data_IF_747351766008
#
_entry.id   IF_747351766008
#
_cell.length_a   1.000
_cell.length_b   1.000
_cell.length_c   1.000
_cell.angle_alpha   90.00
_cell.angle_beta   90.00
_cell.angle_gamma   90.00
#
_symmetry.space_group_name_H-M   'P 1'
#
loop_
_entity.id
_entity.type
_entity.pdbx_description
1 polymer ?
#
# COMPACT_ATOMS: atom_id res chain seq x y z
N UNK A 1 -26.03 -23.79 70.19
CA UNK A 1 -26.71 -23.36 69.25
C UNK A 1 -26.32 -23.13 67.55
N UNK A 2 -26.26 -23.87 67.02
CA UNK A 2 -25.55 -23.87 65.56
C UNK A 2 -26.60 -23.61 64.51
N UNK A 3 -26.80 -22.83 63.77
CA UNK A 3 -27.42 -22.36 62.32
C UNK A 3 -26.53 -23.44 60.82
N UNK A 4 -26.91 -23.75 60.33
CA UNK A 4 -26.24 -24.27 58.94
C UNK A 4 -26.43 -23.84 57.81
N UNK A 5 -25.19 -24.27 57.19
CA UNK A 5 -25.33 -23.81 55.45
C UNK A 5 -25.97 -24.20 54.85
N UNK A 6 -26.93 -23.86 53.63
CA UNK A 6 -27.47 -24.23 52.58
C UNK A 6 -26.93 -24.28 51.27
N UNK A 7 -26.48 -25.58 50.80
CA UNK A 7 -25.65 -25.24 49.50
C UNK A 7 -26.78 -25.35 48.45
N UNK A 8 -27.25 -25.21 47.35
CA UNK A 8 -28.27 -25.44 46.43
C UNK A 8 -27.01 -26.01 45.23
N UNK A 9 -27.46 -27.20 44.65
CA UNK A 9 -26.79 -28.06 43.74
C UNK A 9 -28.50 -27.71 42.58
N UNK A 10 -27.37 -28.04 41.08
CA UNK A 10 -28.82 -28.96 40.11
C UNK A 10 -28.99 -27.83 39.30
N UNK A 11 -29.58 -27.86 38.09
CA UNK A 11 -29.38 -29.09 37.29
C UNK A 11 -29.09 -28.62 35.62
N UNK A 12 -28.43 -29.72 35.09
CA UNK A 12 -28.04 -29.43 33.80
C UNK A 12 -29.50 -29.57 32.88
N UNK A 13 -29.62 -29.20 31.44
CA UNK A 13 -30.47 -29.56 30.57
C UNK A 13 -29.97 -29.18 29.14
N UNK A 14 -29.01 -29.42 28.40
CA UNK A 14 -29.39 -30.06 27.48
C UNK A 14 -30.21 -29.86 26.19
N UNK A 15 -30.44 -29.39 25.10
CA UNK A 15 -31.63 -30.15 24.09
C UNK A 15 -31.19 -29.11 22.61
N UNK A 16 -30.55 -29.54 21.81
CA UNK A 16 -31.10 -29.21 20.00
C UNK A 16 -31.95 -29.04 19.83
N UNK A 17 -31.96 -27.79 19.30
CA UNK A 17 -32.97 -27.71 17.70
C UNK A 17 -32.18 -27.11 16.45
N UNK A 18 -32.39 -28.14 15.31
CA UNK A 18 -32.99 -27.33 14.28
C UNK A 18 -32.11 -26.15 13.47
N UNK A 19 -31.36 -27.17 12.42
CA UNK A 19 -30.89 -26.56 10.66
C UNK A 19 -32.06 -26.35 9.93
N UNK A 20 -32.08 -25.09 9.46
CA UNK A 20 -33.17 -24.94 8.28
C UNK A 20 -32.09 -24.62 7.24
N UNK A 21 -31.94 -25.16 6.21
CA UNK A 21 -31.15 -25.09 5.31
C UNK A 21 -32.34 -24.91 4.10
N UNK A 22 -32.16 -23.86 3.06
CA UNK A 22 -33.37 -23.80 2.36
C UNK A 22 -32.51 -23.88 0.43
N UNK A 23 -32.66 -24.92 0.31
CA UNK A 23 -32.74 -25.37 -0.88
C UNK A 23 -33.29 -24.57 -2.11
N UNK A 24 -32.90 -24.21 -3.10
CA UNK A 24 -33.76 -23.79 -4.12
C UNK A 24 -33.47 -25.09 -5.54
N UNK A 25 -34.44 -25.57 -5.81
CA UNK A 25 -34.34 -26.12 -7.30
C UNK A 25 -35.50 -25.90 -8.11
N UNK A 26 -34.91 -25.39 -9.26
CA UNK A 26 -35.52 -25.00 -10.62
C UNK A 26 -34.49 -25.79 -11.54
N UNK A 27 -35.13 -26.75 -11.93
CA UNK A 27 -35.36 -27.38 -13.84
C UNK A 27 -34.17 -27.59 -14.87
N UNK A 28 -33.41 -28.92 -15.00
CA UNK A 28 -32.86 -28.81 -16.40
C UNK A 28 -34.18 -28.71 -17.48
N UNK A 29 -33.55 -28.28 -18.38
CA UNK A 29 -34.14 -28.41 -19.68
C UNK A 29 -32.88 -28.76 -20.85
N UNK A 30 -32.92 -29.66 -21.63
CA UNK A 30 -31.65 -29.60 -22.97
C UNK A 30 -32.76 -30.29 -23.45
N UNK A 31 -32.08 -30.53 -25.10
CA UNK A 31 -31.95 -29.87 -25.76
C UNK A 31 -31.83 -29.67 -27.28
N UNK A 32 -31.21 -28.45 -27.67
CA UNK A 32 -30.63 -28.67 -29.45
C UNK A 32 -29.98 -27.70 -30.01
N UNK A 33 -29.20 -28.00 -30.75
CA UNK A 33 -28.16 -27.69 -31.43
C UNK A 33 -27.48 -26.87 -32.57
N UNK A 34 -26.45 -26.31 -32.94
CA UNK A 34 -25.96 -26.31 -34.37
C UNK A 34 -24.52 -25.61 -34.38
N UNK A 35 -23.44 -26.28 -35.34
CA UNK A 35 -22.29 -26.07 -35.21
C UNK A 35 -22.32 -24.10 -35.83
N UNK A 36 -21.01 -24.26 -35.91
CA UNK A 36 -20.50 -23.46 -36.74
C UNK A 36 -18.79 -23.10 -36.28
N UNK A 37 -18.60 -23.66 -37.46
CA UNK A 37 -16.65 -23.91 -37.69
C UNK A 37 -15.89 -22.14 -37.89
N UNK A 38 -14.93 -21.75 -37.01
CA UNK A 38 -13.84 -20.55 -38.17
C UNK A 38 -12.75 -20.76 -37.97
N UNK A 39 -12.18 -21.70 -38.07
CA UNK A 39 -10.38 -21.26 -38.07
C UNK A 39 -10.38 -20.24 -38.63
N UNK A 40 -8.95 -19.55 -38.72
CA UNK A 40 -8.64 -18.90 -39.62
C UNK A 40 -7.36 -18.40 -38.32
N UNK A 41 -6.08 -17.62 -39.20
CA UNK A 41 -4.59 -18.64 -38.86
C UNK A 41 -3.82 -17.62 -38.33
N UNK A 42 -2.25 -18.62 -38.00
CA UNK A 42 -1.41 -17.38 -37.18
C UNK A 42 -0.85 -16.74 -38.51
N UNK A 43 -0.31 -15.22 -37.51
CA UNK A 43 0.16 -14.37 -38.39
C UNK A 43 1.42 -14.37 -37.94
N UNK A 44 2.51 -15.48 -38.55
CA UNK A 44 3.99 -15.02 -37.98
C UNK A 44 4.09 -13.47 -38.58
N UNK A 45 4.56 -13.28 -37.41
CA UNK A 45 5.92 -11.48 -37.57
C UNK A 45 7.29 -12.27 -37.64
N UNK A 46 7.83 -12.57 -38.91
CA UNK A 46 9.78 -12.48 -38.77
C UNK A 46 10.04 -11.41 -38.81
N UNK A 47 10.75 -10.92 -38.03
CA UNK A 47 11.31 -9.80 -37.95
C UNK A 47 12.89 -10.04 -37.46
N UNK A 48 14.11 -10.05 -39.24
CA UNK A 48 15.20 -10.04 -38.51
C UNK A 48 15.80 -8.95 -38.42
N UNK A 49 16.50 -8.66 -37.52
CA UNK A 49 17.31 -7.47 -37.71
C UNK A 49 18.88 -7.97 -36.95
N UNK A 50 19.30 -7.59 -37.71
CA UNK A 50 21.12 -8.42 -38.21
C UNK A 50 22.16 -8.17 -37.05
N UNK A 51 22.34 -8.67 -36.78
CA UNK A 51 23.95 -8.65 -35.75
C UNK A 51 25.30 -7.26 -37.07
N UNK A 52 25.07 -6.43 -36.49
CA UNK A 52 26.62 -5.92 -36.56
C UNK A 52 27.26 -5.08 -35.52
N UNK A 53 28.67 -6.22 -35.15
CA UNK A 53 29.29 -5.86 -34.27
C UNK A 53 29.98 -4.85 -35.13
N UNK A 54 30.68 -3.81 -33.93
CA UNK A 54 31.42 -2.43 -34.46
C UNK A 54 32.16 -2.53 -33.16
N UNK A 55 34.10 -2.31 -33.46
CA UNK A 55 35.16 -3.24 -32.87
C UNK A 55 35.33 -1.48 -31.97
N UNK A 56 35.92 -2.04 -30.69
CA UNK A 56 36.23 -1.25 -29.33
C UNK A 56 37.66 -0.23 -30.60
N UNK A 57 37.23 1.22 -30.18
CA UNK A 57 38.52 2.33 -29.73
C UNK A 57 38.57 2.76 -28.65
N UNK A 58 39.54 2.31 -27.99
CA UNK A 58 40.72 2.95 -26.97
C UNK A 58 41.35 4.23 -27.15
N UNK A 59 40.49 5.12 -26.52
CA UNK A 59 41.43 6.71 -26.32
C UNK A 59 41.44 6.96 -24.75
N UNK A 60 42.30 7.32 -24.21
CA UNK A 60 42.43 7.57 -22.70
C UNK A 60 42.17 9.13 -22.71
N UNK A 61 41.58 9.39 -21.43
CA UNK A 61 41.60 10.41 -21.16
C UNK A 61 41.56 10.26 -19.74
N UNK A 62 42.45 11.20 -18.48
CA UNK A 62 42.28 11.02 -17.17
C UNK A 62 41.67 12.51 -16.65
N UNK A 63 41.24 12.72 -15.92
CA UNK A 63 40.65 14.07 -15.20
C UNK A 63 39.55 14.26 -15.47
N UNK A 64 38.49 14.11 -14.55
CA UNK A 64 38.08 14.84 -13.36
C UNK A 64 36.78 14.21 -12.76
N UNK A 65 37.18 13.91 -11.21
CA UNK A 65 36.16 13.13 -10.63
C UNK A 65 35.72 14.63 -9.64
N UNK A 66 34.89 15.40 -10.15
CA UNK A 66 33.87 16.05 -9.51
C UNK A 66 32.75 15.56 -8.80
N UNK A 67 32.39 15.44 -7.51
CA UNK A 67 31.28 14.71 -6.99
C UNK A 67 30.19 15.00 -7.84
N UNK A 68 29.48 13.74 -8.22
CA UNK A 68 27.93 13.61 -9.26
C UNK A 68 26.97 13.36 -8.52
N UNK A 69 26.86 13.41 -7.05
CA UNK A 69 26.22 12.83 -6.29
C UNK A 69 25.17 14.14 -4.88
N UNK A 70 25.95 15.34 -5.94
CA UNK A 70 25.15 17.04 -5.19
C UNK A 70 23.76 16.88 -6.23
N UNK A 71 22.80 16.02 -5.65
CA UNK A 71 21.32 16.25 -5.65
C UNK A 71 21.35 17.40 -5.48
N UNK A 72 21.11 18.47 -6.01
CA UNK A 72 20.65 20.18 -5.63
C UNK A 72 19.03 19.92 -5.09
N UNK A 73 18.65 20.19 -3.88
CA UNK A 73 17.25 20.20 -3.81
C UNK A 73 16.46 20.46 -5.06
N UNK A 74 15.47 19.59 -5.67
CA UNK A 74 14.63 20.47 -6.90
C UNK A 74 13.87 21.05 -5.84
N UNK A 75 13.25 22.17 -6.38
CA UNK A 75 12.77 23.39 -5.70
C UNK A 75 11.08 22.95 -5.34
N UNK A 76 10.98 21.59 -4.37
CA UNK A 76 9.91 20.89 -4.45
C UNK A 76 8.71 21.43 -3.81
N UNK A 77 7.82 21.63 -3.69
CA UNK A 77 6.76 21.79 -2.92
C UNK A 77 6.65 20.74 -2.13
N UNK A 78 6.72 19.43 -2.30
CA UNK A 78 6.78 18.20 -1.46
C UNK A 78 7.99 18.06 -0.56
N UNK A 79 7.38 17.89 0.71
CA UNK A 79 8.29 17.45 1.70
C UNK A 79 7.35 15.93 2.35
N UNK A 80 8.91 15.21 2.81
CA UNK A 80 8.39 13.72 3.07
C UNK A 80 9.32 13.81 4.30
N UNK A 81 8.41 13.21 5.61
CA UNK A 81 9.14 13.04 6.58
C UNK A 81 9.10 11.79 7.59
N UNK A 82 9.82 11.29 8.14
CA UNK A 82 9.28 10.20 8.98
C UNK A 82 8.38 11.30 10.19
N UNK A 83 7.21 10.97 10.80
CA UNK A 83 6.74 11.25 11.90
C UNK A 83 7.06 10.34 13.61
N UNK A 84 7.66 9.01 12.90
CA UNK A 84 7.65 9.16 14.01
C UNK A 84 9.26 8.76 14.43
N UNK A 85 9.93 9.38 13.70
CA UNK A 85 11.64 10.16 14.10
C UNK A 85 11.67 11.49 14.77
N UNK A 86 12.26 11.68 15.82
CA UNK A 86 12.90 12.44 16.63
C UNK A 86 13.53 13.69 15.58
N UNK A 87 14.53 12.82 14.97
CA UNK A 87 15.76 13.37 14.05
C UNK A 87 14.88 14.37 12.88
N UNK A 88 13.44 14.35 12.66
CA UNK A 88 12.79 14.87 11.16
C UNK A 88 13.36 14.30 10.18
N UNK A 89 14.24 13.24 10.27
CA UNK A 89 14.98 12.42 8.64
C UNK A 89 13.74 12.69 7.88
N UNK A 90 14.56 12.73 6.23
CA UNK A 90 13.61 12.92 5.37
C UNK A 90 13.30 11.91 4.13
N UNK A 91 12.33 11.64 3.71
CA UNK A 91 12.41 10.48 2.91
C UNK A 91 12.50 11.09 1.51
N UNK A 92 13.84 10.63 0.69
CA UNK A 92 13.98 11.95 -0.41
C UNK A 92 13.34 10.93 -1.60
N UNK A 93 12.04 11.33 -2.42
CA UNK A 93 11.67 10.47 -3.32
C UNK A 93 12.59 10.18 -4.66
N UNK A 94 12.59 9.03 -4.75
CA UNK A 94 13.64 8.48 -6.60
C UNK A 94 14.95 8.54 -5.92
N UNK A 95 15.18 8.23 -4.57
CA UNK A 95 16.14 8.22 -4.09
C UNK A 95 17.26 7.02 -4.28
N UNK A 96 18.40 6.33 -4.78
CA UNK A 96 18.57 4.96 -4.85
C UNK A 96 18.88 4.59 -3.53
N UNK A 97 19.52 5.29 -2.36
CA UNK A 97 19.70 4.85 -1.31
C UNK A 97 18.23 4.67 -0.24
N UNK A 98 18.24 3.97 0.44
CA UNK A 98 17.09 3.60 1.20
C UNK A 98 16.96 4.43 2.00
N UNK A 99 15.84 4.96 2.61
CA UNK A 99 15.19 5.47 3.85
C UNK A 99 15.82 4.20 4.79
N UNK A 100 16.16 4.74 5.98
CA UNK A 100 16.40 3.37 7.31
C UNK A 100 14.89 3.52 7.90
N UNK A 101 14.76 2.34 8.26
CA UNK A 101 13.28 2.26 9.55
C UNK A 101 14.35 1.63 10.45
N UNK A 102 13.79 2.35 11.87
CA UNK A 102 14.46 1.46 13.01
C UNK A 102 13.51 2.54 14.42
N UNK A 103 12.40 1.68 14.52
CA UNK A 103 11.68 2.24 16.03
C UNK A 103 11.69 0.84 16.62
N UNK A 104 10.83 1.27 17.59
CA UNK A 104 10.25 -0.09 18.43
C UNK A 104 9.94 -1.26 18.09
N UNK A 105 8.93 -1.65 16.64
CA UNK A 105 8.37 -2.67 16.72
C UNK A 105 9.08 -2.76 15.15
N UNK A 106 10.18 -1.99 14.25
CA UNK A 106 10.40 -2.45 13.32
C UNK A 106 11.63 -2.01 12.75
N UNK A 107 12.36 -2.26 12.21
CA UNK A 107 13.89 -2.17 11.17
C UNK A 107 13.53 -2.79 10.00
N UNK A 108 14.20 -1.80 9.28
CA UNK A 108 13.94 -1.82 7.71
C UNK A 108 14.40 -0.69 6.61
N UNK A 109 14.31 -1.00 5.53
CA UNK A 109 14.58 0.03 4.80
C UNK A 109 13.33 0.43 3.64
N UNK A 110 12.87 1.51 3.65
CA UNK A 110 12.31 2.17 2.41
C UNK A 110 12.52 2.83 1.72
N UNK A 111 12.44 3.02 0.31
CA UNK A 111 12.22 3.54 -1.26
C UNK A 111 10.67 4.30 -1.84
N UNK A 112 10.93 5.60 -2.07
CA UNK A 112 9.97 5.68 -2.61
C UNK A 112 10.16 6.17 -3.79
N UNK A 113 9.56 5.62 -5.14
CA UNK A 113 9.55 6.76 -6.66
C UNK A 113 8.54 6.93 -6.80
N UNK A 114 9.09 8.04 -7.56
CA UNK A 114 7.74 9.23 -7.53
C UNK A 114 7.74 9.80 -8.79
N UNK A 115 6.52 9.90 -9.60
CA UNK A 115 6.63 10.59 -10.85
C UNK A 115 6.27 11.88 -10.46
N UNK A 116 7.67 12.86 -11.24
CA UNK A 116 7.42 14.04 -10.83
C UNK A 116 7.51 15.27 -12.80
N UNK A 117 8.05 16.30 -12.32
CA UNK A 117 7.37 17.23 -13.79
C UNK A 117 8.73 18.14 -13.48
N UNK A 118 10.00 18.21 -14.10
CA UNK A 118 10.25 17.11 -15.20
C UNK A 118 10.51 15.65 -15.03
N UNK A 119 10.23 14.96 -15.71
CA UNK A 119 10.76 13.18 -15.32
C UNK A 119 11.73 12.89 -14.94
N UNK A 120 11.85 12.31 -13.98
CA UNK A 120 12.96 11.68 -13.76
C UNK A 120 13.62 10.53 -14.15
N UNK A 121 14.78 10.80 -14.57
CA UNK A 121 15.36 9.50 -15.70
C UNK A 121 15.17 8.29 -15.24
N UNK A 122 15.76 8.66 -13.42
CA UNK A 122 16.18 7.11 -12.80
C UNK A 122 15.03 6.29 -12.51
N UNK A 123 13.63 6.68 -12.34
CA UNK A 123 12.56 6.21 -12.77
C UNK A 123 11.45 6.48 -13.84
N UNK A 124 12.00 6.95 -14.99
CA UNK A 124 10.92 7.37 -15.92
C UNK A 124 10.69 5.97 -16.09
N UNK A 125 11.42 4.94 -16.87
CA UNK A 125 11.08 3.49 -17.52
C UNK A 125 10.32 3.26 -16.49
N UNK A 126 10.12 3.14 -15.06
CA UNK A 126 8.90 2.20 -14.31
C UNK A 126 7.84 2.85 -14.94
N UNK A 127 7.61 4.55 -14.90
CA UNK A 127 6.34 5.13 -15.06
C UNK A 127 5.65 5.07 -16.69
N UNK A 128 7.03 5.08 -17.53
CA UNK A 128 6.57 4.87 -18.71
C UNK A 128 5.16 4.55 -19.29
N UNK A 129 4.30 4.68 -19.99
CA UNK A 129 2.88 4.27 -20.32
C UNK A 129 2.35 3.82 -19.14
N UNK A 130 2.50 3.82 -18.00
CA UNK A 130 1.67 3.17 -17.03
C UNK A 130 0.91 4.71 -16.21
N UNK A 131 -0.27 4.49 -15.67
CA UNK A 131 -1.06 5.27 -14.75
C UNK A 131 -0.41 5.69 -13.22
N UNK A 132 0.28 4.77 -13.10
CA UNK A 132 1.32 5.02 -11.79
C UNK A 132 1.58 6.28 -11.40
N UNK A 133 1.65 6.91 -10.17
CA UNK A 133 1.87 7.68 -9.90
C UNK A 133 3.09 7.88 -8.79
N UNK A 134 3.02 7.01 -7.76
CA UNK A 134 4.42 6.62 -6.92
C UNK A 134 4.09 5.15 -6.58
N UNK A 135 5.13 4.43 -6.45
CA UNK A 135 5.47 3.53 -6.04
C UNK A 135 6.11 3.38 -4.47
N UNK A 136 5.83 2.68 -3.63
CA UNK A 136 6.67 2.37 -2.26
C UNK A 136 7.34 1.02 -2.32
N UNK A 137 8.39 1.24 -2.05
CA UNK A 137 9.20 -0.80 -1.85
C UNK A 137 9.81 -0.52 -0.14
N UNK A 138 8.73 -1.72 0.42
CA UNK A 138 9.70 -1.74 1.60
C UNK A 138 10.23 -3.34 2.27
N UNK A 139 11.26 -3.04 2.74
CA UNK A 139 11.73 -4.24 3.42
C UNK A 139 11.81 -3.58 4.98
N UNK A 140 10.85 -4.76 5.65
CA UNK A 140 11.02 -4.72 7.35
C UNK A 140 11.13 -6.12 8.30
N UNK A 141 11.74 -5.76 9.02
CA UNK A 141 11.80 -6.95 9.90
C UNK A 141 10.67 -6.56 11.34
N UNK A 142 9.86 -7.63 11.46
CA UNK A 142 9.50 -7.23 12.94
C UNK A 142 10.38 -7.34 14.11
N UNK A 143 10.20 -6.36 15.24
CA UNK A 143 11.27 -6.79 16.56
C UNK A 143 10.70 -7.62 17.31
N UNK A 144 9.60 -7.13 17.81
CA UNK A 144 9.43 -8.16 19.66
C UNK A 144 7.18 -7.66 19.09
N UNK A 145 7.07 -7.84 17.88
CA UNK A 145 5.16 -7.96 17.88
C UNK A 145 4.96 -9.43 16.73
N UNK A 146 4.51 -10.01 17.60
CA UNK A 146 3.10 -10.95 16.46
C UNK A 146 1.84 -10.53 16.76
N UNK A 147 1.50 -10.42 15.27
CA UNK A 147 0.39 -9.46 14.87
C UNK A 147 -0.32 -10.52 13.71
N UNK A 148 -1.57 -10.31 13.79
CA UNK A 148 -2.63 -11.26 12.51
C UNK A 148 -2.14 -10.41 11.38
N UNK A 149 -2.21 -9.26 11.17
CA UNK A 149 -2.09 -8.60 10.22
C UNK A 149 -1.28 -7.28 10.22
N UNK A 150 -1.03 -6.92 9.21
CA UNK A 150 0.01 -5.22 8.96
C UNK A 150 -1.38 -4.74 7.98
N UNK A 151 -1.35 -3.67 8.52
CA UNK A 151 -2.63 -2.35 7.60
C UNK A 151 -1.07 -1.54 7.14
N UNK A 152 -2.20 -1.32 5.88
CA UNK A 152 -1.27 0.25 5.09
C UNK A 152 -2.16 0.59 4.39
N UNK A 153 -1.67 1.71 4.49
CA UNK A 153 -2.34 3.15 3.27
C UNK A 153 -2.16 4.59 4.20
N UNK A 154 -3.49 5.16 3.80
CA UNK A 154 -3.23 6.93 3.62
C UNK A 154 -4.10 7.37 4.69
N UNK A 155 -3.75 8.12 5.93
CA UNK A 155 -4.70 8.90 6.75
C UNK A 155 -4.21 10.48 6.95
N UNK A 156 -4.39 11.07 7.42
CA UNK A 156 -4.87 12.32 7.64
C UNK A 156 -4.43 12.85 9.08
N UNK A 157 -4.27 14.14 9.76
CA UNK A 157 -4.32 14.42 10.82
C UNK A 157 -5.36 14.79 11.60
N UNK A 158 -6.34 14.34 11.20
CA UNK A 158 -7.48 14.85 11.86
C UNK A 158 -9.27 14.68 11.15
N UNK A 159 -10.17 14.63 11.57
CA UNK A 159 -11.40 14.44 10.43
C UNK A 159 -11.59 15.12 9.39
N UNK A 160 -11.67 14.55 8.21
CA UNK A 160 -11.61 15.55 6.84
C UNK A 160 -12.59 16.46 7.00
N UNK A 161 -11.57 17.80 6.71
CA UNK A 161 -12.48 19.28 6.41
C UNK A 161 -13.86 19.47 5.95
N UNK A 162 -13.83 18.52 4.44
CA UNK A 162 -15.01 18.11 3.67
C UNK A 162 -15.05 19.53 3.25
N UNK A 163 -14.51 20.35 2.35
CA UNK A 163 -15.16 21.68 1.86
C UNK A 163 -16.33 21.46 1.02
N UNK A 164 -17.90 21.69 1.50
CA UNK A 164 -19.27 21.51 0.73
C UNK A 164 -19.57 19.97 -0.13
N UNK A 165 -20.57 20.36 -0.51
CA UNK A 165 -21.67 19.01 -1.22
C UNK A 165 -20.52 17.94 -2.20
N UNK A 166 -20.21 18.75 -2.92
CA UNK A 166 -19.52 18.04 -3.77
C UNK A 166 -17.99 17.26 -3.28
N UNK A 167 -17.21 18.42 -2.61
CA UNK A 167 -16.06 17.27 -1.99
C UNK A 167 -16.49 15.97 -1.12
N UNK A 168 -17.91 16.17 -0.23
CA UNK A 168 -18.43 14.88 0.21
C UNK A 168 -19.01 14.03 -0.80
N UNK A 169 -19.60 14.24 -1.83
CA UNK A 169 -20.26 13.09 -3.05
C UNK A 169 -18.78 12.46 -3.65
N UNK A 170 -17.95 13.27 -3.62
CA UNK A 170 -16.11 12.63 -3.90
C UNK A 170 -15.82 11.35 -3.18
N UNK A 171 -15.40 12.09 -1.40
CA UNK A 171 -14.90 11.10 -0.63
C UNK A 171 -15.99 10.02 -0.23
N UNK A 172 -17.49 9.67 -0.49
CA UNK A 172 -18.04 8.75 -0.83
C UNK A 172 -18.00 7.81 -1.64
N UNK A 173 -17.44 8.64 -3.21
CA UNK A 173 -17.48 7.54 -4.26
C UNK A 173 -15.88 7.00 -4.01
N UNK A 174 -15.12 7.63 -3.50
CA UNK A 174 -13.47 6.96 -3.34
C UNK A 174 -13.71 5.73 -2.49
N UNK A 175 -14.63 6.14 -1.11
CA UNK A 175 -14.78 5.14 -0.46
C UNK A 175 -15.65 3.99 -0.89
N UNK A 176 -16.74 4.19 -1.66
CA UNK A 176 -17.53 3.33 -2.17
C UNK A 176 -16.50 2.41 -3.15
N UNK A 177 -15.66 2.93 -3.99
CA UNK A 177 -14.28 2.54 -4.60
C UNK A 177 -13.64 1.73 -4.09
N UNK A 178 -12.94 1.76 -3.05
CA UNK A 178 -12.37 1.24 -1.70
C UNK A 178 -12.60 -0.03 -1.55
N UNK A 179 -13.80 0.03 -1.05
CA UNK A 179 -14.80 -1.38 -0.10
C UNK A 179 -14.89 -2.27 -1.18
N UNK A 180 -15.16 -1.59 -2.77
CA UNK A 180 -15.48 -2.75 -3.70
C UNK A 180 -14.37 -3.50 -4.53
N UNK A 181 -13.20 -2.93 -4.20
CA UNK A 181 -11.74 -3.78 -4.28
C UNK A 181 -11.25 -3.94 -3.49
N UNK A 182 -11.32 -3.91 -2.44
CA UNK A 182 -10.84 -4.61 -1.19
C UNK A 182 -11.82 -5.16 -0.25
N UNK A 183 -11.25 -6.64 0.18
CA UNK A 183 -12.17 -6.90 1.16
C UNK A 183 -11.30 -7.02 2.52
N UNK A 184 -11.86 -6.50 3.73
CA UNK A 184 -11.53 -6.12 4.52
C UNK A 184 -10.69 -4.84 4.71
N UNK A 185 -11.28 -3.60 4.38
CA UNK A 185 -10.70 -2.56 4.10
C UNK A 185 -11.35 -1.58 5.30
N UNK A 186 -10.32 -0.63 6.46
CA UNK A 186 -10.88 0.30 6.83
C UNK A 186 -11.24 1.34 6.80
N UNK A 187 -12.20 1.88 6.21
CA UNK A 187 -12.58 3.31 5.51
C UNK A 187 -13.30 4.30 6.48
N UNK A 188 -12.56 5.43 6.91
CA UNK A 188 -12.83 6.68 8.52
C UNK A 188 -12.80 8.02 7.51
N UNK A 189 -13.88 8.60 7.22
CA UNK A 189 -13.98 10.19 7.23
C UNK A 189 -13.16 10.91 8.37
N UNK A 190 -13.20 10.55 9.63
CA UNK A 190 -12.75 10.69 11.28
C UNK A 190 -13.70 11.25 12.03
N UNK A 191 -13.83 10.99 13.10
CA UNK A 191 -14.98 11.37 13.77
C UNK A 191 -14.29 11.47 15.36
N UNK A 192 -15.01 11.57 16.86
CA UNK A 192 -14.05 11.79 17.99
C UNK A 192 -13.03 10.53 18.42
N UNK A 193 -13.11 9.31 17.45
CA UNK A 193 -12.67 8.55 18.13
C UNK A 193 -11.35 7.73 16.85
N UNK A 194 -11.55 8.14 15.57
CA UNK A 194 -10.25 8.26 14.57
C UNK A 194 -10.24 9.33 14.03
N UNK A 195 -9.34 9.24 13.29
CA UNK A 195 -8.93 10.20 11.95
C UNK A 195 -9.31 9.75 11.11
N UNK A 196 -9.63 10.69 9.51
CA UNK A 196 -9.59 10.37 8.47
C UNK A 196 -8.77 9.46 8.15
N UNK A 197 -8.83 7.85 7.18
CA UNK A 197 -7.92 7.19 6.81
C UNK A 197 -8.42 5.93 5.94
N UNK A 198 -7.32 5.74 5.21
CA UNK A 198 -8.03 4.65 4.05
C UNK A 198 -7.14 3.51 4.87
N UNK A 199 -7.53 2.12 5.25
CA UNK A 199 -6.35 1.42 6.03
C UNK A 199 -6.63 -0.05 5.31
N UNK A 200 -5.57 -0.78 4.73
CA UNK A 200 -6.26 -1.75 4.13
C UNK A 200 -5.25 -2.63 3.97
N UNK A 201 -5.64 -4.22 4.69
CA UNK A 201 -4.44 -4.92 5.09
C UNK A 201 -3.79 -5.23 3.69
N UNK A 202 -2.23 -5.71 4.35
CA UNK A 202 -0.70 -5.33 3.77
C UNK A 202 -0.97 -6.82 2.47
N UNK A 203 -1.46 -7.83 3.11
CA UNK A 203 -1.43 -8.99 2.27
C UNK A 203 -2.55 -8.92 1.22
N UNK A 204 -3.86 -8.39 1.56
CA UNK A 204 -4.41 -8.15 -0.18
C UNK A 204 -4.47 -6.73 -0.60
N UNK A 205 -3.36 -6.05 -0.32
CA UNK A 205 -3.43 -4.96 -0.97
C UNK A 205 -2.15 -4.69 -1.69
N UNK A 206 -0.95 -5.35 -1.62
CA UNK A 206 0.27 -5.05 -2.03
C UNK A 206 0.57 -5.93 -3.59
N UNK A 207 1.10 -5.07 -4.72
CA UNK A 207 1.19 -5.63 -5.65
C UNK A 207 2.15 -6.86 -5.39
N UNK A 208 3.59 -6.55 -4.97
CA UNK A 208 4.42 -7.49 -4.58
C UNK A 208 4.70 -7.81 -3.27
N UNK A 209 4.53 -9.30 -2.95
CA UNK A 209 4.40 -9.40 -1.49
C UNK A 209 5.53 -10.65 -1.03
N UNK A 210 6.68 -10.59 -0.15
CA UNK A 210 7.52 -11.45 -0.32
C UNK A 210 8.27 -11.24 1.36
N UNK A 211 8.27 -13.06 1.81
CA UNK A 211 8.75 -13.66 2.82
C UNK A 211 9.77 -14.28 2.93
N UNK A 212 10.84 -13.29 3.72
CA UNK A 212 12.43 -13.66 3.25
C UNK A 212 12.80 -14.04 4.78
N UNK A 213 13.35 -15.33 4.85
CA UNK A 213 13.78 -16.15 5.98
C UNK A 213 14.43 -15.51 6.76
N UNK A 214 15.28 -15.66 7.92
CA UNK A 214 16.57 -15.11 8.45
C UNK A 214 17.28 -15.69 7.52
N UNK A 215 18.72 -15.21 7.03
CA UNK A 215 19.58 -15.85 6.22
C UNK A 215 20.00 -15.91 4.81
N UNK A 216 17.95 -15.82 4.11
CA UNK A 216 18.43 -15.66 2.62
C UNK A 216 18.62 -14.49 2.65
N UNK A 217 18.91 -14.12 0.82
CA UNK A 217 19.00 -13.05 0.13
C UNK A 217 17.93 -12.40 -0.34
N UNK A 218 17.70 -11.00 0.43
CA UNK A 218 17.13 -9.93 0.62
C UNK A 218 16.54 -9.63 -1.03
N UNK A 219 15.78 -9.21 -1.15
CA UNK A 219 14.63 -9.04 -2.77
C UNK A 219 15.67 -7.37 -2.56
N UNK A 220 16.52 -7.00 -3.39
CA UNK A 220 17.03 -5.41 -4.26
C UNK A 220 16.08 -4.56 -4.26
N UNK A 221 16.15 -3.59 -3.44
CA UNK A 221 15.18 -2.17 -3.04
C UNK A 221 15.52 -1.36 -4.48
N UNK A 222 14.58 -0.63 -5.13
CA UNK A 222 14.94 0.51 -6.16
C UNK A 222 14.94 -0.49 -7.32
N UNK A 223 15.07 -1.79 -7.23
CA UNK A 223 14.29 -2.45 -8.83
C UNK A 223 12.74 -2.08 -9.16
N UNK A 224 13.07 -1.88 -10.50
CA UNK A 224 11.79 -1.21 -11.48
C UNK A 224 10.63 -2.93 -10.29
N UNK A 225 10.84 -3.76 -10.35
CA UNK A 225 9.43 -4.57 -9.95
C UNK A 225 10.25 -5.82 -9.10
N UNK A 226 9.96 -6.01 -8.27
CA UNK A 226 10.05 -6.89 -7.02
C UNK A 226 10.19 -8.38 -8.12
N UNK A 227 11.30 -9.39 -7.52
CA UNK A 227 11.35 -11.01 -8.13
C UNK A 227 10.00 -11.30 -8.83
N UNK A 228 9.48 -11.66 -9.38
CA UNK A 228 7.65 -12.17 -9.01
C UNK A 228 8.10 -13.37 -9.13
N UNK A 229 9.10 -14.55 -9.00
CA UNK A 229 9.27 -15.71 -8.53
C UNK A 229 9.18 -16.53 -6.86
N UNK A 230 9.80 -14.77 -6.14
CA UNK A 230 10.50 -15.15 -4.84
C UNK A 230 8.72 -14.67 -4.14
N UNK A 231 7.63 -13.84 -5.05
CA UNK A 231 6.53 -13.62 -4.89
C UNK A 231 5.56 -14.01 -4.44
N UNK A 232 4.93 -14.58 -3.39
CA UNK A 232 3.55 -15.10 -3.03
C UNK A 232 2.42 -14.75 -3.78
N UNK A 233 1.99 -14.95 -4.42
CA UNK A 233 1.05 -14.89 -5.95
C UNK A 233 -0.53 -14.28 -4.98
N UNK A 234 -1.22 -13.50 -5.08
CA UNK A 234 -1.94 -12.33 -4.64
C UNK A 234 -3.79 -13.30 -3.96
N UNK A 235 -3.48 -14.52 -4.91
CA UNK A 235 -4.71 -15.59 -4.75
C UNK A 235 -4.50 -16.12 -3.71
N UNK A 236 -3.22 -16.37 -3.68
CA UNK A 236 -2.82 -17.29 -2.29
C UNK A 236 -2.34 -16.55 -1.02
N UNK A 237 -1.90 -15.83 -0.72
CA UNK A 237 -1.78 -14.90 0.28
C UNK A 237 -2.59 -15.11 1.63
N UNK A 238 -3.86 -15.03 1.86
CA UNK A 238 -4.81 -15.23 2.83
C UNK A 238 -4.71 -16.76 3.09
N UNK A 239 -4.27 -17.64 2.44
CA UNK A 239 -4.01 -19.34 2.70
C UNK A 239 -2.13 -19.11 3.09
N UNK A 240 -1.87 -18.71 2.74
CA UNK A 240 -0.19 -18.90 3.25
C UNK A 240 -0.25 -17.58 4.35
N UNK A 241 -0.47 -16.83 4.67
CA UNK A 241 -0.10 -15.71 5.23
C UNK A 241 -1.40 -15.79 6.47
N UNK A 242 -0.54 -16.48 8.03
CA UNK A 242 -1.32 -16.79 8.77
C UNK A 242 -0.95 -15.93 10.27
N UNK A 243 -0.33 -14.92 9.80
CA UNK A 243 0.45 -13.83 10.69
C UNK A 243 1.58 -13.74 10.03
N UNK A 244 2.22 -12.30 11.01
CA UNK A 244 3.21 -11.91 10.70
C UNK A 244 3.96 -12.36 11.88
N UNK A 245 5.50 -12.73 11.94
CA UNK A 245 5.93 -12.89 13.17
C UNK A 245 7.36 -12.43 12.76
N UNK A 246 8.01 -11.97 14.54
CA UNK A 246 8.93 -11.35 14.51
C UNK A 246 10.30 -11.89 13.86
N UNK A 247 11.11 -11.57 13.62
CA UNK A 247 12.59 -12.26 12.94
C UNK A 247 12.20 -12.61 11.34
N UNK A 248 11.30 -12.73 10.73
CA UNK A 248 10.76 -12.67 9.58
C UNK A 248 10.95 -11.27 8.73
N UNK A 249 11.19 -11.00 7.49
CA UNK A 249 11.09 -9.54 6.71
C UNK A 249 10.34 -9.82 5.64
N UNK A 250 9.60 -8.98 5.73
CA UNK A 250 8.41 -8.35 4.90
C UNK A 250 9.16 -7.46 3.90
N UNK A 251 8.90 -8.35 2.35
CA UNK A 251 9.67 -7.19 1.15
C UNK A 251 8.13 -7.24 0.33
N UNK A 252 7.49 -6.07 0.00
CA UNK A 252 6.11 -5.11 -0.68
C UNK A 252 6.70 -4.39 -1.28
N UNK A 253 5.64 -4.26 -2.41
CA UNK A 253 5.86 -3.18 -3.07
C UNK A 253 4.34 -2.73 -3.21
N UNK A 254 4.17 -1.38 -3.61
CA UNK A 254 2.59 -0.57 -3.49
C UNK A 254 2.77 0.73 -4.04
N UNK A 255 2.19 0.57 -5.31
CA UNK A 255 1.80 1.73 -6.42
C UNK A 255 0.54 2.09 -5.75
N UNK A 256 0.65 3.59 -6.31
CA UNK A 256 -0.60 4.23 -6.61
C UNK A 256 -1.03 4.82 -7.48
N UNK A 257 -2.02 4.97 -8.44
CA UNK A 257 -2.33 5.93 -9.42
C UNK A 257 -3.15 7.04 -9.35
N UNK A 258 -3.48 7.10 -8.39
CA UNK A 258 -5.10 8.17 -7.66
C UNK A 258 -4.58 9.43 -7.28
N UNK A 259 -3.44 9.37 -7.06
CA UNK A 259 -2.80 10.36 -5.87
C UNK A 259 -1.66 10.80 -6.92
N UNK A 260 -1.95 12.01 -7.28
CA UNK A 260 -0.72 12.89 -8.05
C UNK A 260 0.20 13.67 -6.77
N UNK A 261 1.03 13.32 -5.77
CA UNK A 261 2.20 13.59 -4.54
C UNK A 261 2.79 15.20 -5.08
N UNK A 262 2.86 15.39 -6.11
CA UNK A 262 3.98 16.66 -6.66
C UNK A 262 3.07 17.80 -7.21
N UNK A 263 1.93 17.44 -7.85
CA UNK A 263 0.99 18.08 -7.67
C UNK A 263 -0.35 18.57 -7.12
N UNK A 264 0.13 17.61 -5.94
CA UNK A 264 -1.04 17.87 -4.63
C UNK A 264 -2.68 17.78 -5.40
N UNK A 265 -2.65 15.96 -5.82
CA UNK A 265 -4.05 16.41 -6.56
C UNK A 265 -4.57 14.85 -6.82
N UNK A 266 -5.91 14.69 -6.68
CA UNK A 266 -6.20 12.95 -6.79
C UNK A 266 -6.72 12.99 -8.05
N UNK A 267 -6.19 11.88 -8.63
CA UNK A 267 -5.90 11.85 -10.47
C UNK A 267 -6.44 10.61 -10.84
N UNK A 268 -6.45 10.42 -11.93
CA UNK A 268 -7.22 8.91 -12.90
C UNK A 268 -7.97 8.39 -12.24
N UNK A 269 -9.23 9.05 -11.49
CA UNK A 269 -10.63 8.48 -11.06
C UNK A 269 -11.67 8.35 -12.16
N UNK A 270 -12.16 7.65 -12.38
CA UNK A 270 -13.37 7.29 -13.67
C UNK A 270 -14.19 8.16 -13.75
N UNK A 271 -14.64 9.04 -14.69
CA UNK A 271 -15.41 10.33 -14.60
C UNK A 271 -15.05 11.17 -13.95
N UNK A 272 -13.77 11.21 -13.10
CA UNK A 272 -13.94 12.67 -11.93
C UNK A 272 -12.88 13.69 -12.38
N UNK A 273 -13.03 14.86 -12.91
CA UNK A 273 -11.76 15.88 -13.24
C UNK A 273 -10.73 15.44 -11.92
N UNK A 274 -9.52 16.19 -12.32
CA UNK A 274 -8.63 15.73 -11.03
C UNK A 274 -8.94 16.94 -10.04
N UNK A 275 -9.05 16.46 -8.96
CA UNK A 275 -9.18 17.39 -7.77
C UNK A 275 -8.01 17.60 -6.69
N UNK A 276 -7.64 19.14 -6.55
CA UNK A 276 -6.96 19.36 -5.70
C UNK A 276 -6.94 18.97 -4.15
N UNK A 277 -5.78 18.39 -3.85
CA UNK A 277 -6.21 17.64 -2.20
C UNK A 277 -6.47 18.45 -1.36
N UNK A 278 -6.93 19.77 -1.21
CA UNK A 278 -6.38 20.76 -0.32
C UNK A 278 -8.39 20.94 -0.41
N UNK A 279 -8.98 20.63 -1.19
CA UNK A 279 -10.62 20.36 -0.96
C UNK A 279 -10.91 19.29 -0.06
N UNK A 280 -10.03 18.35 0.33
CA UNK A 280 -10.51 16.82 1.32
C UNK A 280 -9.82 17.47 2.36
N UNK A 281 -8.30 17.92 2.52
CA UNK A 281 -7.58 17.93 3.64
C UNK A 281 -7.10 19.30 4.31
N UNK A 282 -7.87 20.41 3.67
CA UNK A 282 -7.43 21.68 3.99
C UNK A 282 -5.68 21.69 3.79
N UNK A 283 -5.01 22.54 4.57
CA UNK A 283 -3.49 22.13 4.95
C UNK A 283 -2.88 21.37 5.71
N UNK A 284 -3.99 20.68 6.14
CA UNK A 284 -2.95 19.56 6.81
C UNK A 284 -2.22 18.49 6.25
N UNK A 285 -1.68 17.88 6.99
CA UNK A 285 -0.34 16.98 6.53
C UNK A 285 -1.60 15.60 5.82
N UNK A 286 -0.61 15.04 4.85
CA UNK A 286 -1.18 13.52 4.98
C UNK A 286 -0.08 12.54 5.11
N UNK A 287 -0.48 10.88 5.53
CA UNK A 287 0.77 10.24 5.74
C UNK A 287 0.52 9.04 5.18
N UNK A 288 1.61 8.30 5.15
CA UNK A 288 1.92 6.82 4.44
C UNK A 288 1.67 6.11 5.14
N UNK A 289 1.28 5.59 5.87
CA UNK A 289 1.41 4.68 7.13
C UNK A 289 1.47 2.92 7.34
N UNK A 290 1.90 2.41 7.58
CA UNK A 290 2.18 0.65 7.98
C UNK A 290 1.75 0.79 9.34
N UNK A 291 1.17 -0.31 10.08
CA UNK A 291 0.70 -0.41 11.29
C UNK A 291 -0.02 -1.88 11.66
N UNK A 292 0.11 -1.81 12.61
CA UNK A 292 -0.41 -3.02 13.74
C UNK A 292 -1.46 -2.90 14.90
N UNK A 293 -2.07 -3.45 15.06
CA UNK A 293 -3.27 -3.60 15.98
C UNK A 293 -3.10 -4.50 16.78
N UNK A 294 -3.67 -4.36 18.50
CA UNK A 294 -3.36 -5.60 19.15
C UNK A 294 -4.19 -7.09 19.07
N UNK A 295 -3.55 -8.16 19.00
CA UNK A 295 -4.20 -9.57 18.04
C UNK A 295 -5.56 -9.53 19.06
N UNK A 296 -6.15 -10.08 17.94
CA UNK A 296 -7.58 -10.19 18.29
C UNK A 296 -8.49 -8.71 18.61
N UNK A 297 -8.08 -7.46 18.30
CA UNK A 297 -8.42 -6.27 18.41
C UNK A 297 -9.63 -6.17 17.30
N UNK A 298 -10.96 -6.01 18.08
CA UNK A 298 -11.71 -5.22 16.55
C UNK A 298 -12.59 -3.86 17.83
N UNK A 299 -12.53 -2.77 16.63
CA UNK A 299 -13.07 -1.45 16.88
C UNK A 299 -12.44 -0.39 15.99
N UNK A 300 -12.54 0.88 16.70
CA UNK A 300 -11.81 2.29 15.87
C UNK A 300 -10.39 1.98 15.45
N UNK A 301 -9.90 2.29 14.40
CA UNK A 301 -8.38 2.22 14.24
C UNK A 301 -8.15 3.61 15.11
N UNK A 302 -8.19 4.06 16.18
CA UNK A 302 -7.52 5.17 16.72
C UNK A 302 -6.21 5.16 16.73
N UNK A 303 -5.62 6.19 16.68
CA UNK A 303 -4.19 6.50 17.45
C UNK A 303 -3.69 5.85 17.88
N UNK A 304 -3.96 5.61 19.34
CA UNK A 304 -3.83 5.03 20.56
C UNK A 304 -3.31 3.79 20.37
N UNK A 305 -3.75 2.66 19.53
CA UNK A 305 -3.72 1.30 19.27
C UNK A 305 -3.20 0.99 18.31
N UNK A 306 -2.54 1.96 17.81
CA UNK A 306 -1.53 1.88 16.51
C UNK A 306 -0.27 1.61 17.26
N UNK A 307 0.85 0.71 16.71
CA UNK A 307 2.06 0.56 16.57
C UNK A 307 2.22 0.62 15.14
N UNK A 308 2.99 1.42 14.70
CA UNK A 308 3.35 1.93 13.42
C UNK A 308 5.03 1.36 13.24
N UNK A 309 4.68 0.72 12.01
CA UNK A 309 6.12 0.15 11.64
C UNK A 309 6.81 1.32 10.60
N UNK A 310 6.25 2.60 10.38
CA UNK A 310 6.21 3.60 9.55
C UNK A 310 4.96 4.59 9.21
N UNK A 311 5.29 5.74 9.97
CA UNK A 311 4.48 6.52 10.06
C UNK A 311 5.07 7.99 9.26
N UNK A 312 5.06 8.22 7.23
CA UNK A 312 5.56 9.30 6.31
C UNK A 312 4.85 10.39 6.32
N UNK A 313 5.15 11.12 6.89
CA UNK A 313 4.15 12.83 6.74
C UNK A 313 4.39 12.99 5.50
N UNK A 314 3.84 13.69 4.64
CA UNK A 314 3.63 14.14 3.22
C UNK A 314 3.04 15.57 3.60
N UNK A 315 3.98 16.61 3.21
CA UNK A 315 3.37 17.97 3.49
C UNK A 315 3.73 18.77 1.92
N UNK A 316 2.70 19.45 1.53
CA UNK A 316 2.81 20.45 0.51
C UNK A 316 2.63 21.88 0.75
N UNK A 317 4.11 22.14 0.24
CA UNK A 317 4.57 23.44 1.33
C UNK A 317 4.12 25.09 0.51
N UNK A 318 3.78 25.00 -1.10
CA UNK A 318 2.57 25.64 -1.70
C UNK A 318 1.60 26.53 -0.88
N UNK A 319 1.11 25.65 0.43
CA UNK A 319 -0.33 26.05 0.85
C UNK A 319 0.29 26.50 1.77
N UNK A 320 1.55 27.06 2.83
CA UNK A 320 1.33 27.66 4.48
C UNK A 320 1.75 28.99 3.31
N UNK A 321 1.61 29.50 2.77
CA UNK A 321 2.08 31.00 2.70
C UNK A 321 0.90 31.66 2.01
N UNK A 322 -0.34 30.96 1.91
CA UNK A 322 -1.68 32.02 1.84
C UNK A 322 -2.25 31.60 2.65
N UNK A 323 -2.07 31.67 4.15
CA UNK A 323 -2.75 32.11 5.30
C UNK A 323 -2.17 33.77 5.76
#
# INVERSE_FOLDING_TARGET
MGRKAKSVDVMVADKDAVVKSSTLHVAKNTPMGKTVDSTHPDMVIESDYDCMSVTTQSSSISQEVEDSNSLAPLNTSLRISDAESDSGALLIPNCLEPYVLDNDVCKGRAILKLRRTPEDATVEPYFKGRKRMYEIQVEGELKNIETERIYVGIQGSGPMPLQGMFSWAAAKCVTALIRSTTTNSHVSLGNKDEVCHISLPLHTTADTFIITKKGDPLPPLGVDEFPQEKAIPRAERAKRIKGHKPGEIYSFSMHGMYLDLEAWRLVNVPKVPPICMARFLGNLPMYFVAYVLPKGYVGPHSEKVKEYLFKFRIEHTEMSKSA
#
